data_IF_233716008762
#
_entry.id   IF_233716008762
#
_cell.length_a   1.000
_cell.length_b   1.000
_cell.length_c   1.000
_cell.angle_alpha   90.00
_cell.angle_beta   90.00
_cell.angle_gamma   90.00
#
_symmetry.space_group_name_H-M   'P 1'
#
loop_
_entity.id
_entity.type
_entity.pdbx_description
1 polymer ?
#
# COMPACT_ATOMS: atom_id res chain seq x y z
N UNK A 1 -65.66 0.72 43.31
CA UNK A 1 -65.47 2.02 43.05
C UNK A 1 -64.29 2.32 43.03
N UNK A 2 -63.70 2.17 42.09
CA UNK A 2 -61.90 2.32 42.48
C UNK A 2 -61.16 3.59 41.71
N UNK A 3 -60.41 3.97 42.01
CA UNK A 3 -59.27 5.04 41.95
C UNK A 3 -58.84 4.88 41.14
N UNK A 4 -58.41 6.16 40.22
CA UNK A 4 -57.54 6.50 38.97
C UNK A 4 -56.45 7.47 39.37
N UNK A 5 -55.57 6.99 39.79
CA UNK A 5 -54.16 8.04 40.04
C UNK A 5 -53.86 8.49 38.47
N UNK A 6 -53.58 10.44 38.31
CA UNK A 6 -53.86 10.40 37.00
C UNK A 6 -52.02 10.75 37.15
N UNK A 7 -50.92 10.22 36.37
CA UNK A 7 -49.76 10.14 35.89
C UNK A 7 -49.29 11.26 34.95
N UNK A 8 -48.70 12.24 35.53
CA UNK A 8 -48.13 13.27 34.38
C UNK A 8 -47.25 12.46 33.64
N UNK A 9 -46.44 13.61 32.31
CA UNK A 9 -45.98 12.38 31.42
C UNK A 9 -44.56 13.16 32.00
N UNK A 10 -43.39 12.25 31.84
CA UNK A 10 -41.93 12.78 32.15
C UNK A 10 -41.44 14.06 30.95
N UNK A 11 -40.48 14.94 31.26
CA UNK A 11 -40.02 15.66 29.63
C UNK A 11 -39.47 14.98 29.23
N UNK A 12 -39.54 14.70 27.91
CA UNK A 12 -39.16 14.37 26.91
C UNK A 12 -37.17 14.58 26.72
N UNK A 13 -36.58 13.89 27.01
CA UNK A 13 -35.06 13.78 27.10
C UNK A 13 -34.72 14.61 25.35
N UNK A 14 -34.70 15.35 25.03
CA UNK A 14 -33.78 16.02 23.66
C UNK A 14 -32.74 14.82 23.27
N UNK A 15 -32.78 14.43 22.25
CA UNK A 15 -31.52 13.20 21.71
C UNK A 15 -30.02 14.11 21.68
N UNK A 16 -29.10 14.01 22.50
CA UNK A 16 -28.30 14.12 22.62
C UNK A 16 -27.49 14.00 20.90
N UNK A 17 -26.72 14.94 20.15
CA UNK A 17 -26.72 14.52 18.80
C UNK A 17 -25.12 13.55 18.96
N UNK A 18 -25.30 12.24 18.91
CA UNK A 18 -24.58 11.33 18.68
C UNK A 18 -23.56 11.84 17.72
N UNK A 19 -21.77 12.24 17.70
CA UNK A 19 -21.22 12.71 16.94
C UNK A 19 -20.52 11.29 16.47
N UNK A 20 -20.83 10.20 16.00
CA UNK A 20 -20.54 9.20 14.94
C UNK A 20 -20.13 9.85 13.51
N UNK A 21 -19.25 10.20 13.42
CA UNK A 21 -18.80 10.67 12.44
C UNK A 21 -18.10 9.77 12.01
N UNK A 22 -18.09 8.24 11.30
CA UNK A 22 -17.66 7.33 10.87
C UNK A 22 -16.52 7.41 10.18
N UNK A 23 -15.62 7.72 9.94
CA UNK A 23 -14.50 7.62 9.03
C UNK A 23 -14.87 7.07 7.39
N UNK A 24 -15.50 7.03 6.15
CA UNK A 24 -15.97 6.59 5.35
C UNK A 24 -14.82 6.31 4.54
N UNK A 25 -14.46 5.10 4.33
CA UNK A 25 -13.44 4.21 3.15
C UNK A 25 -13.55 4.00 2.27
N UNK A 26 -13.50 4.25 0.67
CA UNK A 26 -13.32 3.95 -0.51
C UNK A 26 -12.55 2.44 -0.59
N UNK A 27 -12.79 1.48 -0.60
CA UNK A 27 -11.83 0.27 -0.65
C UNK A 27 -11.57 0.04 -2.48
N UNK A 28 -10.50 -0.32 -2.50
CA UNK A 28 -10.01 -1.09 -3.74
C UNK A 28 -9.71 -2.65 -2.66
N UNK A 29 -9.36 -3.45 -4.08
CA UNK A 29 -9.10 -4.73 -3.93
C UNK A 29 -8.31 -5.49 -4.87
N UNK A 30 -6.81 -5.19 -4.41
CA UNK A 30 -5.67 -5.54 -5.57
C UNK A 30 -5.66 -7.18 -5.44
N UNK A 31 -5.73 -7.45 -6.10
CA UNK A 31 -6.13 -9.17 -7.18
C UNK A 31 -4.68 -9.82 -6.87
N UNK A 32 -3.88 -9.21 -5.55
CA UNK A 32 -2.51 -10.09 -5.61
C UNK A 32 -2.52 -9.82 -3.82
N UNK A 33 -1.56 -10.76 -3.34
CA UNK A 33 -0.64 -10.97 -2.40
C UNK A 33 0.63 -11.17 -2.17
N UNK A 34 1.72 -10.71 -0.88
CA UNK A 34 3.16 -11.00 -1.13
C UNK A 34 3.33 -11.52 -0.56
N UNK A 35 4.54 -12.76 -0.40
CA UNK A 35 5.48 -13.20 0.53
C UNK A 35 6.84 -12.64 0.64
N UNK A 36 7.19 -12.61 1.02
CA UNK A 36 8.36 -11.55 1.36
C UNK A 36 9.62 -12.58 2.01
N UNK A 37 10.73 -12.65 1.36
CA UNK A 37 11.66 -12.96 2.49
C UNK A 37 13.20 -13.10 1.70
N UNK A 38 14.00 -13.29 2.63
CA UNK A 38 15.81 -12.99 2.22
C UNK A 38 16.22 -14.31 1.77
N UNK A 39 17.55 -13.89 0.69
CA UNK A 39 17.68 -15.05 0.36
C UNK A 39 19.57 -14.44 -0.05
N UNK A 40 20.17 -15.06 0.30
CA UNK A 40 21.99 -14.43 0.22
C UNK A 40 22.51 -14.46 -0.92
N UNK A 41 23.13 -12.81 -1.42
CA UNK A 41 23.61 -12.59 -2.95
C UNK A 41 24.72 -13.70 -2.60
N UNK A 42 25.42 -13.81 -4.36
CA UNK A 42 26.92 -14.41 -4.44
C UNK A 42 27.92 -13.75 -5.03
N UNK A 43 29.12 -13.64 -5.26
CA UNK A 43 29.69 -12.85 -6.11
C UNK A 43 29.13 -13.05 -7.63
N UNK A 44 29.08 -11.71 -8.29
CA UNK A 44 28.60 -12.19 -9.90
C UNK A 44 27.18 -12.35 -9.55
N UNK A 45 26.59 -11.98 -8.79
CA UNK A 45 25.05 -11.80 -8.74
C UNK A 45 24.80 -9.90 -9.27
N UNK A 46 23.99 -9.61 -10.38
CA UNK A 46 23.60 -8.39 -10.59
C UNK A 46 23.40 -7.25 -9.35
N UNK A 47 23.94 -6.44 -9.92
CA UNK A 47 23.54 -4.99 -8.89
C UNK A 47 22.26 -4.12 -9.18
N UNK A 48 21.61 -4.05 -8.23
CA UNK A 48 20.53 -3.43 -8.46
C UNK A 48 19.48 -3.89 -8.24
N UNK A 49 18.15 -3.56 -8.24
CA UNK A 49 16.90 -3.71 -8.19
C UNK A 49 16.44 -4.59 -9.73
N UNK A 50 15.70 -6.16 -9.23
CA UNK A 50 15.42 -6.76 -10.71
C UNK A 50 13.70 -7.67 -10.32
N UNK A 51 13.40 -7.40 -11.36
CA UNK A 51 11.86 -7.88 -11.65
C UNK A 51 11.81 -9.12 -12.41
N UNK A 52 10.69 -10.27 -12.23
CA UNK A 52 11.14 -11.18 -13.17
C UNK A 52 9.81 -12.03 -13.05
N UNK A 53 9.17 -12.04 -14.45
CA UNK A 53 7.52 -12.46 -14.51
C UNK A 53 7.31 -13.73 -14.91
N UNK A 54 7.21 -14.75 -14.59
CA UNK A 54 6.77 -16.73 -15.41
C UNK A 54 5.84 -17.21 -14.54
N UNK A 55 5.36 -18.26 -15.66
CA UNK A 55 4.40 -19.13 -14.74
C UNK A 55 3.38 -18.72 -13.66
N UNK A 56 2.20 -17.64 -14.39
CA UNK A 56 1.72 -16.80 -13.29
C UNK A 56 2.45 -15.91 -12.10
N UNK A 57 3.34 -15.72 -11.89
CA UNK A 57 3.52 -14.89 -10.87
C UNK A 57 4.88 -13.89 -10.81
N UNK A 58 5.04 -13.31 -10.15
CA UNK A 58 6.02 -12.02 -10.31
C UNK A 58 6.72 -12.43 -8.93
N UNK A 59 8.14 -11.99 -9.38
CA UNK A 59 9.14 -12.10 -8.07
C UNK A 59 10.24 -11.07 -8.38
N UNK A 60 10.05 -10.08 -7.38
CA UNK A 60 10.84 -8.61 -7.18
C UNK A 60 11.74 -9.01 -6.23
N UNK A 61 13.03 -8.71 -6.96
CA UNK A 61 14.26 -9.05 -6.22
C UNK A 61 14.89 -7.70 -5.82
N UNK A 62 15.02 -7.21 -4.34
CA UNK A 62 15.43 -5.86 -3.95
C UNK A 62 17.40 -6.28 -3.18
N UNK A 63 18.13 -5.49 -3.80
CA UNK A 63 19.30 -5.75 -3.42
C UNK A 63 19.45 -4.98 -2.11
N UNK A 64 20.04 -5.73 -0.74
CA UNK A 64 20.28 -5.54 0.52
C UNK A 64 21.78 -5.01 0.63
N UNK A 65 22.73 -5.58 -0.18
CA UNK A 65 24.09 -5.78 0.15
C UNK A 65 24.47 -7.38 -0.01
N UNK A 66 24.73 -7.96 1.21
CA UNK A 66 24.92 -9.23 0.81
C UNK A 66 23.63 -10.32 0.94
N UNK A 67 22.30 -9.63 0.72
CA UNK A 67 21.47 -10.36 0.58
C UNK A 67 20.44 -9.89 -0.44
N UNK A 68 19.37 -10.67 -0.99
CA UNK A 68 18.11 -10.38 -1.60
C UNK A 68 17.09 -10.42 -0.80
N UNK A 69 16.03 -8.98 -0.88
CA UNK A 69 15.16 -8.96 -0.02
C UNK A 69 13.95 -9.83 -1.32
N UNK A 70 13.67 -10.86 -1.43
CA UNK A 70 12.61 -10.90 -2.26
C UNK A 70 10.97 -10.56 -2.21
N UNK A 71 10.39 -10.48 -3.15
CA UNK A 71 8.95 -10.26 -3.18
C UNK A 71 8.14 -11.02 -4.21
N UNK A 72 7.42 -12.28 -3.83
CA UNK A 72 7.10 -13.28 -4.37
C UNK A 72 5.58 -13.33 -4.84
N UNK A 73 5.13 -12.61 -5.50
CA UNK A 73 3.72 -12.21 -5.55
C UNK A 73 2.70 -13.03 -6.18
N UNK A 74 1.71 -13.71 -5.44
CA UNK A 74 0.96 -14.40 -5.65
C UNK A 74 -0.49 -14.21 -5.73
N UNK A 75 -1.89 -14.89 -6.19
CA UNK A 75 -2.86 -14.14 -6.27
C UNK A 75 -3.50 -13.57 -4.86
N UNK A 76 -4.28 -13.38 -4.75
CA UNK A 76 -5.32 -12.61 -3.24
C UNK A 76 -5.50 -14.28 -2.92
N UNK A 77 -5.38 -14.23 -1.70
CA UNK A 77 -6.06 -15.54 -1.23
C UNK A 77 -5.63 -16.53 -0.51
N UNK A 78 -4.33 -16.73 -1.74
CA UNK A 78 -3.99 -18.23 -2.03
C UNK A 78 -2.62 -18.56 -1.01
N UNK A 79 -2.65 -17.87 -0.09
CA UNK A 79 -1.46 -18.26 0.78
C UNK A 79 -1.44 -19.80 1.11
N UNK A 80 -2.97 -20.01 1.90
CA UNK A 80 -3.28 -21.30 2.70
C UNK A 80 -2.97 -22.55 1.81
N UNK A 81 -3.30 -21.91 0.38
CA UNK A 81 -3.05 -23.53 -0.56
C UNK A 81 -1.63 -23.35 -0.70
N UNK A 82 -0.32 -22.10 -1.01
CA UNK A 82 0.55 -22.56 -1.29
C UNK A 82 1.17 -23.42 0.37
N UNK A 83 0.78 -22.54 1.35
CA UNK A 83 1.00 -23.25 2.18
C UNK A 83 1.10 -24.62 2.83
N UNK A 84 -0.41 -25.44 2.43
CA UNK A 84 -0.63 -26.69 2.50
C UNK A 84 0.02 -27.28 1.34
N UNK A 85 0.67 -26.63 0.17
CA UNK A 85 1.18 -27.31 -0.47
C UNK A 85 2.95 -27.65 -0.39
N UNK A 86 3.11 -27.01 0.38
CA UNK A 86 4.64 -26.92 1.35
C UNK A 86 6.07 -26.48 1.34
N UNK A 87 6.84 -26.72 1.18
CA UNK A 87 7.80 -25.80 1.39
C UNK A 87 8.61 -25.79 -0.40
N UNK A 88 8.82 -27.36 -0.02
CA UNK A 88 9.58 -27.61 -1.58
C UNK A 88 8.98 -27.02 -2.68
N UNK A 89 7.24 -26.92 -2.88
CA UNK A 89 6.83 -26.82 -3.79
C UNK A 89 7.43 -25.12 -4.03
N UNK A 90 6.69 -24.24 -3.20
CA UNK A 90 7.37 -23.09 -2.79
C UNK A 90 8.53 -22.64 -3.79
N UNK A 91 9.52 -23.00 -2.96
CA UNK A 91 10.81 -23.39 -3.59
C UNK A 91 11.12 -23.50 -4.91
N UNK A 92 10.42 -24.78 -5.38
CA UNK A 92 10.06 -25.22 -7.18
C UNK A 92 9.87 -23.30 -7.96
N UNK A 93 8.14 -23.36 -7.53
CA UNK A 93 7.74 -22.50 -8.14
C UNK A 93 8.91 -21.18 -8.26
N UNK A 94 9.34 -20.79 -7.06
CA UNK A 94 10.16 -19.45 -7.27
C UNK A 94 11.22 -19.78 -8.19
N UNK A 95 12.34 -21.17 -8.36
CA UNK A 95 13.15 -21.01 -9.12
C UNK A 95 12.67 -21.55 -10.46
N UNK A 96 11.40 -21.76 -10.85
CA UNK A 96 10.84 -21.89 -12.40
C UNK A 96 10.53 -20.28 -12.34
N UNK A 97 10.58 -19.13 -11.76
CA UNK A 97 10.34 -18.18 -11.72
C UNK A 97 11.78 -17.27 -11.95
N UNK A 98 12.95 -17.72 -11.31
CA UNK A 98 13.97 -17.30 -10.96
C UNK A 98 15.47 -18.58 -11.03
N UNK A 99 15.71 -18.76 -12.21
CA UNK A 99 16.38 -20.10 -12.48
C UNK A 99 17.45 -19.88 -11.27
N UNK A 100 18.01 -18.62 -11.52
CA UNK A 100 19.24 -17.79 -10.80
C UNK A 100 19.73 -18.31 -9.37
N UNK A 101 18.02 -18.77 -8.53
CA UNK A 101 17.86 -18.93 -7.24
C UNK A 101 18.34 -20.20 -7.20
N UNK A 102 18.19 -21.11 -7.70
CA UNK A 102 18.60 -22.74 -7.51
C UNK A 102 19.18 -23.09 -6.85
N UNK A 103 20.77 -22.75 -6.83
CA UNK A 103 21.58 -23.03 -5.86
C UNK A 103 21.57 -22.61 -4.44
N UNK A 104 20.54 -21.54 -4.10
CA UNK A 104 20.71 -21.27 -2.77
C UNK A 104 19.01 -20.89 -2.23
N UNK A 105 17.86 -21.62 -3.24
CA UNK A 105 16.57 -21.49 -2.29
C UNK A 105 16.56 -22.48 -1.27
N UNK A 106 17.29 -23.23 -0.96
CA UNK A 106 17.39 -24.15 0.31
C UNK A 106 17.71 -23.34 1.49
N UNK A 107 18.02 -21.99 1.25
CA UNK A 107 18.19 -21.21 2.73
C UNK A 107 16.99 -21.16 2.94
N UNK A 108 15.62 -20.92 2.45
CA UNK A 108 14.74 -20.91 2.71
C UNK A 108 13.91 -22.13 3.44
N UNK A 109 14.41 -22.06 4.62
CA UNK A 109 14.18 -23.67 5.18
C UNK A 109 12.67 -23.90 5.53
N UNK A 110 12.15 -22.96 6.25
CA UNK A 110 11.07 -22.70 7.02
C UNK A 110 10.04 -21.54 6.42
N UNK A 111 8.35 -21.71 6.83
CA UNK A 111 7.39 -20.73 7.17
C UNK A 111 7.82 -19.66 7.84
N UNK A 112 8.46 -19.60 8.90
CA UNK A 112 8.88 -18.20 10.11
C UNK A 112 9.56 -17.59 9.14
N UNK A 113 10.73 -18.06 8.03
CA UNK A 113 11.16 -16.80 7.25
C UNK A 113 10.54 -16.20 6.22
N UNK A 114 9.22 -16.48 6.01
CA UNK A 114 8.33 -15.71 5.38
C UNK A 114 7.18 -15.13 5.80
N UNK A 115 7.21 -13.82 5.34
CA UNK A 115 6.10 -12.61 6.30
C UNK A 115 5.37 -12.60 4.79
N UNK A 116 4.09 -13.31 5.32
CA UNK A 116 2.91 -12.54 4.24
C UNK A 116 2.30 -11.72 4.23
N UNK A 117 1.84 -10.91 3.19
CA UNK A 117 1.53 -9.38 3.19
C UNK A 117 0.34 -9.53 2.56
N UNK A 118 -0.47 -9.21 3.71
CA UNK A 118 -2.30 -9.41 2.53
C UNK A 118 -2.25 -8.20 2.08
N UNK A 119 -2.49 -7.48 0.91
CA UNK A 119 -2.09 -6.63 0.03
C UNK A 119 -3.56 -6.08 0.12
N UNK A 120 -3.70 -4.63 0.75
CA UNK A 120 -4.97 -3.82 1.05
C UNK A 120 -4.80 -2.46 0.60
N UNK A 121 -5.44 -1.75 -0.55
CA UNK A 121 -5.35 -0.50 -0.78
C UNK A 121 -6.74 0.43 -0.57
N UNK A 122 -7.12 1.21 -0.07
CA UNK A 122 -8.26 2.16 0.62
C UNK A 122 -7.85 3.43 0.83
N UNK A 123 -8.73 4.50 0.87
CA UNK A 123 -8.73 5.79 0.78
C UNK A 123 -9.70 6.44 1.58
N UNK A 124 -10.06 7.05 2.88
CA UNK A 124 -10.69 8.01 3.36
C UNK A 124 -11.19 9.02 2.10
N UNK A 125 -12.48 9.03 2.74
CA UNK A 125 -13.16 10.29 1.98
C UNK A 125 -12.93 11.32 2.51
N UNK A 126 -12.81 11.48 3.91
CA UNK A 126 -12.46 12.33 4.86
C UNK A 126 -11.16 12.57 5.95
N UNK A 127 -10.06 13.08 6.04
CA UNK A 127 -9.31 12.40 6.30
C UNK A 127 -9.24 13.22 8.05
N UNK A 128 -9.89 14.40 8.37
CA UNK A 128 -10.25 15.21 9.64
C UNK A 128 -11.57 15.26 9.75
N UNK A 129 -11.24 16.10 11.48
CA UNK A 129 -12.78 16.15 12.28
C UNK A 129 -12.10 17.20 13.20
N UNK A 130 -12.86 17.79 13.67
CA UNK A 130 -12.77 18.48 15.07
C UNK A 130 -11.28 17.72 15.84
N UNK A 131 -10.43 18.67 15.51
CA UNK A 131 -9.36 17.64 16.85
C UNK A 131 -8.54 16.54 16.26
N UNK A 132 -8.57 16.19 15.25
CA UNK A 132 -8.04 14.65 14.24
C UNK A 132 -7.96 15.06 13.31
N UNK A 133 -6.94 14.72 13.04
CA UNK A 133 -6.20 14.61 11.49
C UNK A 133 -5.66 13.28 10.93
N UNK A 134 -5.87 12.54 9.91
CA UNK A 134 -5.17 10.98 9.59
C UNK A 134 -4.52 11.36 8.52
N UNK A 135 -3.31 11.06 9.16
CA UNK A 135 -2.07 10.71 7.40
C UNK A 135 -1.77 9.54 7.09
N UNK A 136 -1.07 9.37 5.90
CA UNK A 136 -0.23 7.63 5.95
C UNK A 136 -1.63 7.05 5.59
N UNK A 137 -0.77 5.70 6.07
CA UNK A 137 -1.74 4.51 5.79
C UNK A 137 -3.28 4.57 6.79
N UNK A 138 -3.24 5.54 8.26
CA UNK A 138 -4.59 5.93 8.44
C UNK A 138 -5.45 6.68 7.54
N UNK A 139 -5.06 7.30 6.61
CA UNK A 139 -6.27 8.00 5.68
C UNK A 139 -5.91 7.36 4.41
N UNK A 140 -4.97 6.76 3.88
CA UNK A 140 -4.74 5.98 2.53
C UNK A 140 -3.98 4.97 2.63
N UNK A 141 -4.40 3.54 2.99
CA UNK A 141 -3.20 2.19 2.70
C UNK A 141 -3.22 2.07 0.90
N UNK A 142 -1.92 2.16 0.70
CA UNK A 142 -1.60 2.08 -0.83
C UNK A 142 -0.88 0.52 -0.72
N UNK A 143 -1.08 -0.24 -2.36
CA UNK A 143 -0.57 -1.16 -2.73
C UNK A 143 1.07 -1.12 -2.37
N UNK A 144 1.98 -2.53 -2.28
CA UNK A 144 3.55 -1.66 -2.46
C UNK A 144 4.02 -2.05 -3.68
N UNK A 145 3.12 -1.88 -4.77
CA UNK A 145 4.09 -1.59 -5.61
C UNK A 145 4.44 -0.38 -6.06
N UNK A 146 6.00 -0.29 -6.39
CA UNK A 146 6.61 0.92 -6.45
C UNK A 146 6.86 1.39 -5.28
N UNK A 147 6.84 0.74 -4.03
CA UNK A 147 7.15 1.25 -2.40
C UNK A 147 6.61 3.07 -2.20
N UNK A 148 5.72 3.32 -3.07
CA UNK A 148 5.36 4.57 -2.68
C UNK A 148 4.29 4.98 -1.21
N UNK A 149 4.05 4.17 -1.01
CA UNK A 149 3.18 4.33 0.43
C UNK A 149 3.75 5.33 1.44
N UNK A 150 5.41 4.78 1.99
CA UNK A 150 6.00 5.30 2.83
C UNK A 150 6.44 6.93 2.38
N UNK A 151 6.80 7.15 0.98
CA UNK A 151 7.01 8.36 0.28
C UNK A 151 5.71 9.31 0.66
N UNK A 152 4.76 8.88 0.50
CA UNK A 152 3.38 9.81 0.20
C UNK A 152 3.29 9.71 2.24
N UNK A 153 3.03 8.74 2.73
CA UNK A 153 3.17 9.23 4.53
C UNK A 153 4.19 10.26 5.29
N UNK A 154 5.41 10.31 4.32
CA UNK A 154 6.21 10.87 4.90
C UNK A 154 5.80 12.73 4.38
N UNK A 155 5.13 12.36 2.83
CA UNK A 155 4.65 13.84 2.64
C UNK A 155 3.93 14.56 2.99
N UNK A 156 2.42 13.71 3.76
CA UNK A 156 1.37 14.13 4.22
C UNK A 156 2.19 14.42 5.39
N UNK A 157 3.10 14.16 5.81
CA UNK A 157 3.53 14.87 7.27
C UNK A 157 4.36 15.80 7.16
N UNK A 158 4.59 16.44 5.98
CA UNK A 158 5.62 16.99 5.58
C UNK A 158 4.22 18.42 5.55
N UNK A 159 2.96 18.22 4.98
CA UNK A 159 2.06 19.30 4.34
C UNK A 159 1.43 19.41 5.79
N UNK A 160 1.64 18.07 6.31
CA UNK A 160 0.69 18.93 7.72
C UNK A 160 1.59 19.47 8.70
N UNK A 161 2.89 19.32 8.70
CA UNK A 161 3.74 20.46 9.46
C UNK A 161 3.68 21.39 8.78
N UNK A 162 3.58 21.70 7.71
CA UNK A 162 3.59 23.22 6.57
C UNK A 162 2.47 23.84 7.25
N UNK A 163 1.52 23.61 7.51
CA UNK A 163 0.02 23.86 7.64
C UNK A 163 -0.18 24.11 9.37
N UNK A 164 -0.16 23.16 9.82
CA UNK A 164 -0.54 23.17 11.49
C UNK A 164 0.63 24.00 12.07
N UNK A 165 2.16 23.38 12.09
CA UNK A 165 3.06 24.36 13.14
C UNK A 165 2.68 25.68 13.79
N UNK A 166 2.18 26.60 12.64
CA UNK A 166 1.77 27.82 13.36
C UNK A 166 0.61 27.86 14.42
N UNK A 167 -0.38 27.38 13.82
CA UNK A 167 -1.74 27.19 14.47
C UNK A 167 -2.02 26.15 15.87
N UNK A 168 -0.76 25.03 15.55
CA UNK A 168 -0.41 24.27 17.06
C UNK A 168 0.27 25.49 18.11
N UNK A 169 1.48 26.37 16.97
CA UNK A 169 1.94 26.91 18.04
C UNK A 169 0.84 28.00 18.77
N UNK A 170 0.03 28.48 18.19
CA UNK A 170 -0.44 29.40 18.36
C UNK A 170 -2.17 28.91 19.96
N UNK A 171 -2.14 27.51 19.96
CA UNK A 171 -2.79 27.11 20.31
C UNK A 171 -4.16 26.93 19.98
N UNK A 172 -4.22 27.27 18.81
CA UNK A 172 -5.81 26.98 18.28
C UNK A 172 -5.52 26.55 17.16
N UNK A 173 -6.48 25.22 16.31
CA UNK A 173 -6.28 24.80 15.17
C UNK A 173 -7.82 24.61 14.66
N UNK A 174 -7.93 25.40 13.34
CA UNK A 174 -9.29 25.32 12.95
C UNK A 174 -9.93 23.91 11.98
N UNK A 175 -10.80 23.85 11.83
CA UNK A 175 -11.28 22.65 11.29
C UNK A 175 -10.64 22.87 9.77
N UNK A 176 -10.55 24.34 8.76
CA UNK A 176 -10.48 24.59 7.63
C UNK A 176 -9.02 24.08 7.12
N UNK A 177 -7.92 24.35 8.64
CA UNK A 177 -6.40 24.00 8.51
C UNK A 177 -6.52 22.70 8.13
N UNK A 178 -7.13 21.62 9.24
CA UNK A 178 -6.93 20.04 8.68
C UNK A 178 -7.47 19.64 7.32
N UNK A 179 -8.68 20.39 7.00
CA UNK A 179 -9.54 20.37 5.94
C UNK A 179 -8.09 21.04 3.92
N UNK A 180 -7.02 21.86 4.57
CA UNK A 180 -6.34 22.40 3.63
C UNK A 180 -4.87 21.26 3.69
N UNK A 181 -5.12 20.36 4.89
CA UNK A 181 -3.86 19.48 4.40
C UNK A 181 -4.79 17.76 3.58
N UNK A 182 -5.62 17.46 3.51
CA UNK A 182 -6.39 16.67 3.06
C UNK A 182 -6.68 17.52 1.32
N UNK A 183 -7.05 18.59 1.06
CA UNK A 183 -6.94 19.31 -0.23
C UNK A 183 -5.30 19.57 -1.15
N UNK A 184 -4.61 19.52 -0.22
CA UNK A 184 -2.92 19.63 -1.01
C UNK A 184 -3.01 18.27 -0.94
N UNK A 185 -2.77 17.03 -0.30
CA UNK A 185 -2.47 15.73 0.02
C UNK A 185 -3.57 14.77 -1.19
N UNK A 186 -4.38 14.85 -1.38
CA UNK A 186 -5.81 14.00 -1.99
C UNK A 186 -5.17 13.79 -3.30
N UNK A 187 -5.44 14.93 -4.27
CA UNK A 187 -4.92 14.81 -5.73
C UNK A 187 -3.97 14.15 -5.86
N UNK A 188 -2.52 13.96 -5.32
CA UNK A 188 -1.32 13.65 -5.61
C UNK A 188 -1.67 11.93 -5.07
N UNK A 189 -2.56 11.89 -4.16
CA UNK A 189 -2.61 10.43 -3.43
C UNK A 189 -4.00 9.12 -4.69
N UNK A 190 -5.04 10.43 -5.58
CA UNK A 190 -5.54 9.66 -6.42
C UNK A 190 -4.61 8.89 -7.40
N UNK A 191 -4.12 9.79 -7.77
CA UNK A 191 -3.22 10.00 -8.97
C UNK A 191 -2.61 8.21 -8.96
N UNK A 192 -1.77 8.45 -7.79
CA UNK A 192 -0.57 6.92 -7.80
C UNK A 192 -1.96 6.16 -7.53
N UNK A 193 -2.64 6.44 -6.32
CA UNK A 193 -3.84 4.62 -6.73
C UNK A 193 -4.45 4.86 -7.87
N UNK A 194 -4.76 5.94 -8.73
CA UNK A 194 -5.30 5.11 -10.18
C UNK A 194 -4.12 4.46 -10.95
N UNK A 195 -2.66 5.05 -10.70
CA UNK A 195 -2.07 4.29 -11.97
C UNK A 195 -1.75 2.81 -11.03
N UNK A 196 -1.41 2.66 -9.71
CA UNK A 196 -1.27 1.29 -9.36
C UNK A 196 -2.50 0.53 -9.80
N UNK A 197 -3.39 0.63 -9.63
CA UNK A 197 -5.00 0.15 -9.91
C UNK A 197 -4.49 -0.43 -10.99
N UNK A 198 -3.95 0.89 -12.27
CA UNK A 198 -4.18 0.30 -13.45
C UNK A 198 -3.13 -0.91 -13.84
N UNK A 199 -2.28 -0.61 -13.36
CA UNK A 199 -1.04 -1.71 -13.09
C UNK A 199 -1.67 -2.82 -12.76
N UNK A 200 -2.05 -2.87 -11.32
CA UNK A 200 -2.54 -4.44 -11.21
C UNK A 200 -3.55 -4.88 -11.89
N UNK A 201 -4.71 -3.89 -12.55
CA UNK A 201 -5.55 -5.00 -13.43
C UNK A 201 -5.05 -5.26 -14.91
N UNK A 202 -4.54 -4.49 -15.64
CA UNK A 202 -3.93 -4.68 -16.85
C UNK A 202 -2.46 -5.77 -16.97
N UNK A 203 -1.61 -5.71 -15.76
CA UNK A 203 -0.20 -6.54 -15.87
C UNK A 203 -0.38 -7.76 -14.50
N UNK A 204 -0.99 -7.49 -13.53
CA UNK A 204 -1.08 -8.33 -12.28
C UNK A 204 -1.96 -9.39 -12.69
N UNK A 205 -3.16 -8.58 -13.01
CA UNK A 205 -4.67 -9.59 -13.13
C UNK A 205 -3.99 -10.64 -14.43
N UNK A 206 -3.44 -10.29 -14.92
CA UNK A 206 -3.02 -10.73 -16.37
C UNK A 206 -2.31 -11.98 -16.27
N UNK A 207 -1.10 -11.84 -15.72
CA UNK A 207 0.47 -12.81 -15.28
C UNK A 207 -0.44 -13.61 -14.43
N UNK A 208 -1.01 -13.12 -13.48
CA UNK A 208 -1.40 -13.89 -12.48
C UNK A 208 -2.37 -14.91 -12.69
N UNK A 209 -3.55 -14.50 -13.75
CA UNK A 209 -4.31 -15.52 -14.36
C UNK A 209 -4.16 -16.45 -15.49
N UNK A 210 -3.04 -15.84 -16.46
CA UNK A 210 -2.51 -16.70 -17.59
C UNK A 210 -0.80 -16.36 -17.65
N UNK A 211 -0.75 -17.76 -17.98
CA UNK A 211 0.93 -18.00 -18.66
C UNK A 211 1.63 -17.44 -19.55
N UNK A 212 1.04 -15.97 -19.67
CA UNK A 212 1.61 -15.60 -20.66
C UNK A 212 2.41 -14.21 -20.59
N UNK A 213 3.94 -14.15 -21.84
CA UNK A 213 5.20 -13.44 -20.81
C UNK A 213 4.50 -11.72 -21.64
N UNK A 214 4.90 -11.06 -20.25
CA UNK A 214 4.54 -9.42 -20.53
C UNK A 214 5.59 -9.70 -21.38
N UNK A 215 5.05 -8.37 -22.76
CA UNK A 215 6.11 -7.24 -23.35
C UNK A 215 5.91 -5.79 -22.47
N UNK A 216 6.54 -5.03 -22.36
CA UNK A 216 6.81 -4.17 -21.66
C UNK A 216 6.25 -2.96 -22.89
N UNK A 217 5.44 -2.34 -22.27
CA UNK A 217 4.95 -1.30 -23.20
C UNK A 217 6.03 -0.43 -24.29
N UNK A 218 6.28 -0.14 -25.99
CA UNK A 218 7.37 0.05 -26.35
C UNK A 218 7.79 1.98 -25.76
N UNK A 219 6.42 2.23 -25.23
CA UNK A 219 6.74 3.97 -24.95
C UNK A 219 7.89 3.56 -23.95
N UNK A 220 8.32 3.13 -23.23
CA UNK A 220 8.87 2.64 -21.92
C UNK A 220 10.41 2.64 -22.46
N UNK A 221 10.34 2.65 -24.04
CA UNK A 221 11.80 2.82 -24.24
C UNK A 221 12.20 3.44 -24.98
N UNK A 222 11.24 4.44 -24.58
CA UNK A 222 11.72 6.10 -25.28
C UNK A 222 12.84 6.62 -24.19
N UNK A 223 14.01 7.30 -24.63
CA UNK A 223 14.79 7.80 -23.10
C UNK A 223 14.80 8.85 -21.99
N UNK A 224 13.71 9.74 -22.45
CA UNK A 224 13.02 10.42 -21.85
C UNK A 224 11.53 9.74 -20.79
N UNK A 225 10.77 9.12 -21.34
CA UNK A 225 9.88 8.09 -20.82
C UNK A 225 10.54 7.05 -19.78
N UNK A 226 11.71 6.46 -20.11
CA UNK A 226 12.29 5.26 -19.08
C UNK A 226 12.42 5.58 -17.81
N UNK A 227 12.74 7.00 -17.53
CA UNK A 227 13.25 7.41 -15.93
C UNK A 227 11.78 7.68 -15.54
N UNK A 228 10.81 8.34 -16.26
CA UNK A 228 9.37 8.65 -15.37
C UNK A 228 8.98 7.72 -14.42
N UNK A 229 9.00 6.82 -14.63
CA UNK A 229 8.10 5.44 -13.38
C UNK A 229 9.29 4.85 -12.66
N UNK A 230 10.61 5.37 -12.53
CA UNK A 230 11.56 5.15 -11.58
C UNK A 230 11.30 6.71 -10.25
N UNK A 231 11.40 7.96 -11.34
CA UNK A 231 10.74 9.32 -10.44
C UNK A 231 9.44 9.36 -9.76
N UNK A 232 8.70 8.44 -10.20
CA UNK A 232 7.45 8.87 -9.89
C UNK A 232 6.96 7.39 -8.45
N UNK A 233 8.04 6.78 -9.06
CA UNK A 233 8.02 5.61 -7.31
C UNK A 233 9.26 6.64 -6.13
N UNK A 234 10.06 6.90 -6.82
CA UNK A 234 11.46 8.07 -5.88
C UNK A 234 10.68 9.08 -5.03
N UNK A 235 10.07 9.86 -6.13
CA UNK A 235 9.49 10.92 -5.57
C UNK A 235 8.14 11.47 -5.67
N UNK A 236 7.36 11.09 -6.09
CA UNK A 236 5.68 11.16 -6.53
C UNK A 236 5.45 11.56 -7.12
N UNK A 237 4.31 12.30 -7.53
CA UNK A 237 3.71 13.31 -8.81
C UNK A 237 4.15 14.38 -7.86
N UNK A 238 3.59 14.76 -6.91
CA UNK A 238 4.16 16.36 -6.48
C UNK A 238 5.02 16.13 -5.32
N UNK A 239 5.98 16.29 -4.90
CA UNK A 239 7.00 16.35 -3.51
C UNK A 239 6.69 17.04 -3.25
N UNK A 240 6.36 17.26 -1.74
CA UNK A 240 6.13 18.09 -0.59
C UNK A 240 7.93 18.44 -0.22
N UNK A 241 8.07 19.92 0.18
CA UNK A 241 9.01 20.16 0.84
C UNK A 241 8.73 20.81 2.49
N UNK A 242 9.47 20.89 3.11
CA UNK A 242 9.20 21.47 4.45
C UNK A 242 9.71 23.35 3.84
N UNK A 243 8.85 23.74 4.48
CA UNK A 243 8.79 25.58 4.67
C UNK A 243 9.47 25.96 5.60
N UNK A 244 10.46 26.28 5.93
CA UNK A 244 11.20 26.94 7.11
C UNK A 244 10.67 28.62 7.14
#
# INVERSE_FOLDING_TARGET
>A
MASHLTSNPSPQETPTPTHDILFESIQTSPPMDVLWFRLPKQPGDYEGGMGRIGRGHIVAMLDRGDQWQIAYVIPKGEYQEIRASGMEALRKSIVEVVPELQDRIQHLQDWSQIAFLSVESSRLVRWYRPGLLLIGDAAHVMSPVGGVGINYAIQDAVVAANVLSKPLKQGHVELHELAKVQRQRELPTRIIQAFQSFIQQQIFARVLNSNQLLQLPGWLRLPWLRDLPARLVAYGVFPAHVKT
#
